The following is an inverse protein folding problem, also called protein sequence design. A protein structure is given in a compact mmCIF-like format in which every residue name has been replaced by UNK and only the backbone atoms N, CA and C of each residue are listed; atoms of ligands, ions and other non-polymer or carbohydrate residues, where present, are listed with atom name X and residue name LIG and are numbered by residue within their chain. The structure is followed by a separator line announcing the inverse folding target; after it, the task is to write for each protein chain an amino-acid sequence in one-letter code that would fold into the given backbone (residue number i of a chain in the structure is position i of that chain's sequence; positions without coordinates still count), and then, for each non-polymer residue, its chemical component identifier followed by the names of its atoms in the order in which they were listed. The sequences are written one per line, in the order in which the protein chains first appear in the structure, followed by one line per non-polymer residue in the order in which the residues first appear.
data_IF_050054993930
#
_entry.id   IF_050054993930
#
_cell.length_a   1.000
_cell.length_b   1.000
_cell.length_c   1.000
_cell.angle_alpha   90.00
_cell.angle_beta   90.00
_cell.angle_gamma   90.00
#
_symmetry.space_group_name_H-M   'P 1'
#
loop_
_entity.id
_entity.type
_entity.pdbx_description
1 polymer ?
#
# COMPACT_ATOMS: atom_id res chain seq x y z
N UNK A 1 -21.04 33.77 46.16
CA UNK A 1 -20.21 33.55 45.67
C UNK A 1 -20.77 32.21 44.65
N UNK A 2 -20.97 32.39 43.51
CA UNK A 2 -21.79 31.34 42.49
C UNK A 2 -20.61 30.67 41.70
N UNK A 3 -20.54 29.56 42.06
CA UNK A 3 -20.05 28.65 41.21
C UNK A 3 -20.26 28.45 39.79
N UNK A 4 -19.52 29.06 38.79
CA UNK A 4 -19.82 29.04 37.49
C UNK A 4 -18.99 27.51 36.68
N UNK A 5 -20.26 26.26 36.73
CA UNK A 5 -20.10 25.24 35.63
C UNK A 5 -19.75 25.46 34.27
N UNK A 6 -18.56 25.62 34.38
CA UNK A 6 -17.42 25.34 32.65
C UNK A 6 -18.24 24.24 31.82
N UNK A 7 -19.59 24.54 31.14
CA UNK A 7 -19.93 23.42 30.60
C UNK A 7 -19.15 23.41 28.74
N UNK A 8 -18.41 22.19 29.25
CA UNK A 8 -17.55 22.06 27.87
C UNK A 8 -18.65 21.41 26.80
N UNK A 9 -18.78 22.98 25.91
CA UNK A 9 -19.94 22.48 24.72
C UNK A 9 -18.50 21.89 23.70
N UNK A 10 -18.88 20.30 23.85
CA UNK A 10 -18.36 19.64 22.38
C UNK A 10 -19.20 19.62 21.43
N UNK A 11 -19.06 20.42 20.41
CA UNK A 11 -19.89 20.20 19.22
C UNK A 11 -19.83 18.91 18.72
N UNK A 12 -20.67 18.17 18.30
CA UNK A 12 -21.02 17.51 17.58
C UNK A 12 -19.85 17.44 16.15
N UNK A 13 -19.66 16.21 15.68
CA UNK A 13 -18.92 16.75 14.75
C UNK A 13 -19.99 16.61 13.04
N UNK A 14 -19.61 17.27 12.39
CA UNK A 14 -20.47 17.76 11.29
C UNK A 14 -20.19 17.05 10.45
N UNK A 15 -21.45 15.78 10.21
CA UNK A 15 -21.27 14.79 9.72
C UNK A 15 -21.72 15.34 7.97
N UNK A 16 -20.73 15.32 7.49
CA UNK A 16 -20.03 15.46 5.69
C UNK A 16 -20.45 13.80 5.57
N UNK A 17 -20.89 13.86 4.67
CA UNK A 17 -22.11 12.61 4.05
C UNK A 17 -20.49 12.02 3.33
N UNK A 18 -19.90 11.33 3.43
CA UNK A 18 -18.51 10.45 3.13
C UNK A 18 -19.66 9.79 1.02
N UNK A 19 -19.53 10.11 0.23
CA UNK A 19 -20.05 9.78 -0.97
C UNK A 19 -20.56 8.12 -0.52
N UNK A 20 -21.97 7.94 -0.77
CA UNK A 20 -22.50 6.45 -0.88
C UNK A 20 -21.35 6.21 -2.43
N UNK A 21 -21.16 4.84 -1.91
CA UNK A 21 -20.39 3.86 -2.72
C UNK A 21 -20.71 3.84 -3.94
N UNK A 22 -22.46 3.78 -4.45
CA UNK A 22 -23.30 3.97 -5.68
C UNK A 22 -22.58 5.35 -6.26
N UNK A 23 -22.73 6.13 -5.53
CA UNK A 23 -22.17 7.98 -6.31
C UNK A 23 -21.16 7.67 -7.19
N UNK A 24 -19.86 7.06 -6.41
CA UNK A 24 -18.45 6.72 -6.90
C UNK A 24 -18.93 5.79 -8.46
N UNK A 25 -19.47 4.99 -8.33
CA UNK A 25 -19.65 3.97 -9.40
C UNK A 25 -20.65 5.32 -10.51
N UNK A 26 -21.66 5.52 -10.17
CA UNK A 26 -22.01 6.47 -11.53
C UNK A 26 -21.45 7.61 -12.05
N UNK A 27 -20.37 8.07 -11.11
CA UNK A 27 -19.40 9.04 -11.88
C UNK A 27 -18.47 8.18 -12.89
N UNK A 28 -17.97 6.95 -11.73
CA UNK A 28 -16.89 6.46 -12.78
C UNK A 28 -17.63 5.62 -14.42
N UNK A 29 -19.04 5.31 -14.62
CA UNK A 29 -19.81 4.73 -15.43
C UNK A 29 -20.07 5.70 -16.47
N UNK A 30 -20.44 7.08 -16.02
CA UNK A 30 -21.18 8.36 -17.03
C UNK A 30 -19.48 8.79 -16.82
N UNK A 31 -18.13 8.63 -17.05
CA UNK A 31 -16.73 9.01 -17.28
C UNK A 31 -15.98 8.43 -18.38
N UNK A 32 -17.05 6.76 -18.40
CA UNK A 32 -16.29 5.66 -19.37
C UNK A 32 -16.68 6.00 -20.70
N UNK A 33 -16.90 7.00 -21.11
CA UNK A 33 -17.13 7.45 -22.41
C UNK A 33 -16.30 7.29 -23.39
N UNK A 34 -15.66 5.92 -23.70
CA UNK A 34 -15.02 5.22 -24.77
C UNK A 34 -14.50 3.85 -25.11
N UNK A 35 -15.06 3.26 -25.76
CA UNK A 35 -14.83 1.28 -25.92
C UNK A 35 -15.95 0.64 -25.04
N UNK A 36 -16.18 -0.17 -25.38
CA UNK A 36 -17.01 -0.85 -24.75
C UNK A 36 -15.60 -1.86 -23.44
N UNK A 37 -15.43 -1.85 -22.70
CA UNK A 37 -14.10 -2.23 -21.58
C UNK A 37 -15.00 -2.35 -20.61
N UNK A 38 -15.83 -4.50 -21.25
CA UNK A 38 -16.01 -4.96 -20.29
C UNK A 38 -14.83 -5.22 -19.53
N UNK A 39 -15.51 -5.90 -18.10
CA UNK A 39 -14.32 -6.18 -17.09
C UNK A 39 -13.18 -6.98 -17.04
N UNK A 40 -13.81 -8.03 -18.29
CA UNK A 40 -12.77 -9.00 -18.52
C UNK A 40 -11.67 -8.39 -19.31
N UNK A 41 -11.98 -7.44 -20.35
CA UNK A 41 -10.59 -6.69 -20.86
C UNK A 41 -10.05 -5.11 -20.02
N UNK A 42 -10.53 -5.08 -19.13
CA UNK A 42 -10.04 -4.05 -17.86
C UNK A 42 -9.01 -5.17 -17.21
N UNK A 43 -9.27 -6.30 -16.87
CA UNK A 43 -8.77 -7.58 -15.82
C UNK A 43 -7.85 -7.61 -16.73
N UNK A 44 -7.90 -8.51 -17.88
CA UNK A 44 -6.93 -8.92 -18.98
C UNK A 44 -6.09 -7.75 -18.86
N UNK A 45 -6.09 -6.80 -18.97
CA UNK A 45 -4.94 -5.24 -19.42
C UNK A 45 -3.90 -5.16 -18.17
N UNK A 46 -4.57 -5.54 -16.41
CA UNK A 46 -4.44 -4.90 -15.67
C UNK A 46 -2.94 -5.18 -15.54
N UNK A 47 -2.06 -3.96 -14.51
CA UNK A 47 -0.64 -4.75 -14.19
C UNK A 47 -1.01 -5.34 -13.42
N UNK A 48 -2.02 -6.01 -12.49
CA UNK A 48 -1.67 -7.08 -11.83
C UNK A 48 -1.97 -8.38 -12.36
N UNK A 49 -2.55 -8.58 -13.52
CA UNK A 49 -2.50 -9.85 -14.47
C UNK A 49 -1.25 -9.80 -15.27
N UNK A 50 -1.04 -8.79 -15.97
CA UNK A 50 0.14 -8.69 -16.49
C UNK A 50 1.63 -9.42 -15.65
N UNK A 51 1.53 -9.14 -14.32
CA UNK A 51 2.34 -9.72 -12.96
C UNK A 51 2.97 -11.11 -13.70
N UNK A 52 2.29 -11.59 -13.67
CA UNK A 52 2.31 -13.04 -13.71
C UNK A 52 2.35 -13.75 -12.63
N UNK A 53 3.67 -14.65 -12.69
CA UNK A 53 3.95 -15.53 -11.67
C UNK A 53 4.82 -14.06 -10.21
N UNK A 54 4.39 -14.16 -9.20
CA UNK A 54 5.00 -12.87 -8.52
C UNK A 54 6.12 -13.48 -7.92
N UNK A 55 6.76 -14.77 -7.57
CA UNK A 55 8.11 -14.98 -7.15
C UNK A 55 9.05 -14.31 -8.04
N UNK A 56 9.84 -13.56 -6.41
CA UNK A 56 10.82 -12.57 -7.34
C UNK A 56 10.31 -11.43 -7.98
N UNK A 57 9.73 -10.99 -8.14
CA UNK A 57 9.29 -9.94 -9.03
C UNK A 57 9.76 -8.54 -8.46
N UNK A 58 9.87 -8.00 -9.14
CA UNK A 58 10.09 -6.43 -8.67
C UNK A 58 8.73 -5.12 -8.65
N UNK A 59 8.84 -4.78 -7.76
CA UNK A 59 7.63 -4.06 -7.62
C UNK A 59 7.94 -2.25 -6.65
N UNK A 60 7.22 -2.13 -6.94
CA UNK A 60 7.03 -0.34 -6.49
C UNK A 60 6.30 -0.25 -5.33
N UNK A 61 6.72 0.29 -4.30
CA UNK A 61 5.47 -0.03 -3.10
C UNK A 61 5.53 1.48 -2.41
N UNK A 62 4.49 2.23 -1.92
CA UNK A 62 4.80 3.49 -1.01
C UNK A 62 4.66 3.05 0.45
N UNK A 63 5.25 3.34 1.49
CA UNK A 63 5.22 3.37 2.89
C UNK A 63 4.09 4.12 3.17
N UNK A 64 3.03 3.43 3.53
CA UNK A 64 1.67 4.12 4.09
C UNK A 64 1.09 3.72 5.68
N UNK A 65 2.07 3.73 6.32
CA UNK A 65 2.21 3.52 7.80
C UNK A 65 3.73 2.75 8.83
N UNK A 66 3.70 3.05 9.56
CA UNK A 66 5.35 2.75 10.30
C UNK A 66 4.59 2.96 11.58
N UNK A 67 4.84 1.83 12.19
CA UNK A 67 4.69 1.12 13.95
C UNK A 67 6.12 0.64 14.48
N UNK A 68 7.24 1.45 14.99
CA UNK A 68 8.31 1.27 15.70
C UNK A 68 9.32 1.46 14.51
N UNK A 69 9.82 0.12 14.40
CA UNK A 69 10.54 -0.23 13.20
C UNK A 69 10.40 -1.20 11.89
N UNK A 70 9.02 -1.23 11.65
CA UNK A 70 7.81 -1.69 11.15
C UNK A 70 7.54 -1.02 9.92
N UNK A 71 7.68 -1.33 8.74
CA UNK A 71 7.04 0.00 7.39
C UNK A 71 5.80 -1.49 6.84
N UNK A 72 4.64 -0.69 7.21
CA UNK A 72 3.68 -0.98 6.32
C UNK A 72 3.72 0.03 5.11
N UNK A 73 3.56 -1.44 3.90
CA UNK A 73 4.01 -0.79 2.22
C UNK A 73 3.02 -1.38 1.73
N UNK A 74 2.34 -0.14 0.71
CA UNK A 74 1.23 -0.51 -0.46
C UNK A 74 1.87 -0.78 -1.69
N UNK A 75 1.96 -1.68 -2.50
CA UNK A 75 2.21 -2.17 -3.63
C UNK A 75 1.49 -2.45 -5.02
N UNK A 76 -0.16 -1.85 -4.28
CA UNK A 76 -1.77 -1.98 -5.56
C UNK A 76 -2.05 -3.34 -5.10
N UNK A 77 -1.37 -4.43 -4.39
CA UNK A 77 -2.10 -5.68 -4.21
C UNK A 77 -2.99 -5.67 -3.16
N UNK A 78 -3.97 -6.63 -2.88
CA UNK A 78 -4.71 -6.79 -1.74
C UNK A 78 -4.55 -6.57 -0.39
N UNK A 79 -3.41 -6.95 -0.40
CA UNK A 79 -2.81 -6.79 1.36
C UNK A 79 -1.16 -6.08 1.16
N UNK A 80 -1.18 -5.39 2.84
CA UNK A 80 0.53 -4.55 2.03
C UNK A 80 1.42 -5.64 2.89
N UNK A 81 2.38 -5.09 2.58
CA UNK A 81 3.77 -6.28 3.01
C UNK A 81 4.23 -5.23 4.40
N UNK A 82 4.49 -6.08 5.24
CA UNK A 82 5.40 -5.54 6.26
C UNK A 82 6.66 -5.70 5.99
N UNK A 83 7.61 -5.14 6.36
CA UNK A 83 9.03 -5.27 6.06
C UNK A 83 9.93 -3.88 7.38
N UNK A 84 10.57 -4.44 7.66
CA UNK A 84 11.83 -3.82 8.93
C UNK A 84 12.46 -3.00 8.46
N UNK A 85 12.44 -1.78 8.75
CA UNK A 85 13.20 -0.39 8.66
C UNK A 85 14.42 -1.18 8.76
N UNK A 86 15.54 -0.50 7.87
CA UNK A 86 17.06 -0.70 8.23
C UNK A 86 17.33 0.03 8.94
N UNK A 87 18.23 -0.49 9.17
CA UNK A 87 19.43 0.21 10.21
C UNK A 87 19.38 1.86 10.23
N UNK A 88 20.21 1.69 8.68
CA UNK A 88 19.90 3.46 7.93
C UNK A 88 18.52 3.98 7.95
N UNK A 89 17.94 4.52 8.75
CA UNK A 89 16.57 5.08 8.85
C UNK A 89 16.48 6.45 7.82
N UNK A 90 17.21 6.66 7.28
CA UNK A 90 17.21 8.16 6.22
C UNK A 90 16.39 7.71 5.52
N UNK A 91 15.14 8.08 5.24
CA UNK A 91 14.46 8.71 4.15
C UNK A 91 13.30 7.43 3.81
N UNK A 92 13.30 5.91 4.86
CA UNK A 92 12.47 5.57 4.53
C UNK A 92 11.33 6.13 5.48
N UNK A 93 10.46 6.79 5.53
CA UNK A 93 9.19 7.81 6.09
C UNK A 93 8.23 7.47 5.41
N UNK A 94 6.75 7.48 6.19
CA UNK A 94 5.38 7.64 5.28
C UNK A 94 5.46 8.10 4.50
N UNK A 95 5.03 8.05 2.97
CA UNK A 95 4.48 8.38 1.60
C UNK A 95 5.85 8.24 0.69
N UNK A 96 7.58 7.65 1.71
CA UNK A 96 8.38 7.32 0.77
C UNK A 96 8.11 6.07 -0.37
N UNK A 97 8.72 6.00 -1.54
CA UNK A 97 8.51 4.81 -2.43
C UNK A 97 9.32 4.42 -2.04
N UNK A 98 9.23 2.93 -2.25
CA UNK A 98 10.10 1.90 -2.11
C UNK A 98 10.54 0.82 -2.98
N UNK A 99 11.56 -0.31 -3.18
CA UNK A 99 11.39 -1.10 -4.08
C UNK A 99 11.45 -2.11 -3.74
N UNK A 100 10.27 -3.40 -4.13
CA UNK A 100 10.01 -4.82 -3.28
C UNK A 100 10.52 -5.63 -4.41
N UNK A 101 10.89 -6.77 -3.48
CA UNK A 101 11.26 -7.98 -4.08
C UNK A 101 10.00 -8.89 -3.66
N UNK A 102 8.55 -9.14 -4.38
CA UNK A 102 7.52 -9.96 -3.69
C UNK A 102 7.77 -10.75 -3.77
N UNK A 103 7.44 -12.12 -3.03
CA UNK A 103 7.55 -13.84 -3.07
C UNK A 103 6.20 -14.29 -2.56
N UNK A 104 5.27 -13.63 -2.21
CA UNK A 104 3.58 -13.86 -1.94
C UNK A 104 2.62 -12.74 -2.09
N UNK A 105 1.47 -12.70 -2.91
CA UNK A 105 0.57 -11.57 -2.59
C UNK A 105 -0.62 -12.21 -1.07
N UNK A 106 -0.23 -12.93 -0.59
CA UNK A 106 -1.29 -13.90 0.57
C UNK A 106 -0.92 -14.29 1.22
N UNK A 107 0.04 -14.40 2.60
CA UNK A 107 0.38 -15.26 3.25
C UNK A 107 -0.23 -16.52 4.01
N UNK A 108 -1.06 -17.26 3.23
CA UNK A 108 -2.20 -18.55 3.77
C UNK A 108 -1.17 -19.76 3.72
N UNK A 109 -1.79 -20.59 4.82
CA UNK A 109 -1.68 -22.05 5.11
C UNK A 109 -2.52 -22.76 4.96
N UNK A 110 -2.85 -24.18 5.04
CA UNK A 110 -3.58 -24.94 5.56
C UNK A 110 -2.94 -25.66 6.76
N UNK A 111 -3.50 -26.07 7.81
CA UNK A 111 -3.15 -27.00 8.82
C UNK A 111 -3.89 -27.69 9.22
N UNK A 112 -3.20 -28.70 9.36
CA UNK A 112 -3.46 -30.31 9.83
C UNK A 112 -5.03 -30.20 10.94
N UNK A 113 -6.23 -30.45 10.28
CA UNK A 113 -7.41 -30.65 11.19
C UNK A 113 -8.07 -29.23 11.12
N UNK A 114 -7.37 -28.95 9.93
CA UNK A 114 -8.51 -27.13 9.89
C UNK A 114 -9.06 -27.42 8.70
N UNK A 115 -10.84 -27.47 8.55
CA UNK A 115 -11.34 -27.06 6.95
C UNK A 115 -11.07 -26.26 5.94
N UNK A 116 -10.82 -25.06 6.56
CA UNK A 116 -10.42 -23.68 5.82
C UNK A 116 -8.73 -23.69 6.04
N UNK A 117 -8.38 -22.52 4.99
CA UNK A 117 -7.00 -21.91 5.07
C UNK A 117 -6.95 -20.91 6.19
N UNK A 118 -5.63 -20.34 6.71
CA UNK A 118 -5.71 -19.76 7.39
C UNK A 118 -4.79 -18.18 6.76
N UNK A 119 -5.56 -17.46 6.68
CA UNK A 119 -4.11 -16.32 6.13
C UNK A 119 -3.98 -15.40 7.21
N UNK A 120 -2.60 -14.44 7.09
CA UNK A 120 -2.35 -13.65 8.03
C UNK A 120 -2.64 -12.53 7.08
N UNK A 121 -3.54 -12.16 6.32
CA UNK A 121 -3.82 -10.87 6.00
C UNK A 121 -2.77 -9.96 5.83
N UNK A 122 -1.59 -10.18 4.86
CA UNK A 122 -0.42 -9.48 4.69
C UNK A 122 0.04 -10.37 3.62
N UNK A 123 1.12 -9.37 2.54
CA UNK A 123 1.78 -10.12 1.77
C UNK A 123 3.20 -10.23 2.39
N UNK A 124 4.10 -11.19 1.45
CA UNK A 124 5.52 -11.46 1.87
C UNK A 124 6.29 -10.64 0.98
N UNK A 125 7.23 -10.09 1.04
CA UNK A 125 8.24 -9.14 0.28
C UNK A 125 9.46 -8.91 0.89
N UNK A 126 10.43 -8.87 0.21
CA UNK A 126 11.56 -8.17 0.96
C UNK A 126 11.98 -6.73 0.07
N UNK A 127 11.96 -6.15 1.09
CA UNK A 127 12.49 -4.41 1.18
C UNK A 127 14.09 -4.47 0.66
N UNK A 128 14.17 -3.84 -0.63
CA UNK A 128 15.33 -3.93 -1.33
C UNK A 128 15.80 -2.55 -1.34
N UNK A 129 15.03 -1.58 -1.27
CA UNK A 129 15.66 -0.02 -1.00
C UNK A 129 14.32 1.21 -1.13
N UNK A 130 15.08 2.36 -1.17
CA UNK A 130 13.99 3.31 -1.81
C UNK A 130 14.21 3.50 -3.23
N UNK A 131 12.89 3.36 -3.65
CA UNK A 131 13.22 4.15 -5.08
C UNK A 131 12.62 5.75 -5.44
N UNK A 132 13.73 5.94 -6.52
CA UNK A 132 13.50 7.28 -7.23
C UNK A 132 14.88 7.89 -6.29
N UNK A 133 15.58 8.04 -5.20
CA UNK A 133 16.47 8.30 -4.92
C UNK A 133 17.85 8.30 -6.24
N UNK A 134 18.03 8.82 -6.78
CA UNK A 134 19.58 8.95 -8.14
C UNK A 134 20.61 8.56 -6.79
N UNK A 135 21.33 7.81 -7.09
CA UNK A 135 22.80 7.48 -6.64
C UNK A 135 23.65 8.65 -7.53
N UNK A 136 23.65 9.55 -6.89
CA UNK A 136 25.47 9.87 -7.08
C UNK A 136 26.29 9.37 -6.97
N UNK A 137 26.38 8.84 -8.46
CA UNK A 137 28.18 8.25 -8.43
C UNK A 137 28.79 9.46 -8.07
N UNK A 138 29.48 9.57 -6.93
CA UNK A 138 30.80 10.36 -7.05
C UNK A 138 31.85 9.14 -7.82
N UNK A 139 32.09 9.89 -8.73
CA UNK A 139 32.98 9.20 -9.90
C UNK A 139 34.28 9.27 -8.81
N UNK A 140 34.87 8.60 -8.15
CA UNK A 140 36.30 8.53 -7.34
C UNK A 140 36.97 8.80 -8.89
N UNK A 141 37.33 10.19 -9.25
CA UNK A 141 38.43 9.87 -9.96
C UNK A 141 40.34 10.48 -9.28
N UNK A 142 40.31 9.21 -8.82
CA UNK A 142 41.87 8.88 -8.84
C UNK A 142 42.97 9.72 -9.46
N UNK A 143 43.11 10.71 -9.45
CA UNK A 143 44.71 11.72 -10.20
C UNK A 143 45.80 10.73 -9.02
N UNK A 144 46.17 10.99 -10.65
CA UNK A 144 48.13 11.32 -10.71
C UNK A 144 48.80 9.72 -9.85
#
# INVERSE_FOLDING_TARGET
MPVNNAKYFCSEPTQQSEPEFSDLIDEIVTNSTERETNFAKIFKNSKFVQLGDFDGRLVVGKIVHRVGNDLYIDFGSKFNTVCKSPADKEGYLVGASVLLRLHDPELSERFLGSRYDLTLLEADATLLGLYGKRRTVEAEKTKE
#
